data_IF_590238878459
#
_entry.id   IF_590238878459
#
_cell.length_a   1.000
_cell.length_b   1.000
_cell.length_c   1.000
_cell.angle_alpha   90.00
_cell.angle_beta   90.00
_cell.angle_gamma   90.00
#
_symmetry.space_group_name_H-M   'P 1'
#
loop_
_entity.id
_entity.type
_entity.pdbx_description
1 polymer ?
#
# COMPACT_ATOMS: atom_id res chain seq x y z
N UNK A 1 -18.53 9.30 12.91
CA UNK A 1 -17.86 8.42 12.64
C UNK A 1 -16.38 7.63 12.63
N UNK A 2 -15.87 7.01 13.75
CA UNK A 2 -14.45 6.59 13.17
C UNK A 2 -14.16 5.62 12.54
N UNK A 3 -12.65 5.96 11.80
CA UNK A 3 -12.56 4.54 11.24
C UNK A 3 -11.28 4.40 10.65
N UNK A 4 -10.25 3.50 10.73
CA UNK A 4 -8.79 3.10 10.40
C UNK A 4 -8.69 2.76 8.47
N UNK A 5 -7.95 2.88 8.41
CA UNK A 5 -7.34 1.90 6.70
C UNK A 5 -6.00 1.67 7.50
N UNK A 6 -5.97 0.00 6.78
CA UNK A 6 -4.64 -0.14 6.30
C UNK A 6 -3.85 -0.32 5.17
N UNK A 7 -2.91 -0.49 5.53
CA UNK A 7 -2.38 -0.27 4.23
C UNK A 7 -0.70 -0.25 4.22
N UNK A 8 -0.75 -1.64 4.14
CA UNK A 8 0.80 -2.36 4.56
C UNK A 8 1.48 -1.73 3.05
N UNK A 9 3.03 -2.30 3.28
CA UNK A 9 3.95 -2.02 2.02
C UNK A 9 3.83 -2.65 1.10
N UNK A 10 3.26 -2.68 -0.42
CA UNK A 10 3.17 -3.46 -1.16
C UNK A 10 2.57 -4.65 -1.70
N UNK A 11 1.46 -4.43 -0.07
CA UNK A 11 0.82 -5.88 0.28
C UNK A 11 -0.59 -5.90 0.79
N UNK A 12 -1.24 -6.32 0.53
CA UNK A 12 -2.86 -6.52 0.95
C UNK A 12 -3.07 -7.41 1.86
N UNK A 13 -2.24 -8.32 2.42
CA UNK A 13 -2.73 -9.78 3.01
C UNK A 13 -3.28 -9.93 4.05
N UNK A 14 -2.80 -8.48 4.50
CA UNK A 14 -3.85 -8.49 6.24
C UNK A 14 -4.44 -7.68 6.30
N UNK A 15 -5.24 -7.04 5.03
CA UNK A 15 -6.48 -6.81 5.26
C UNK A 15 -7.52 -6.97 5.68
N UNK A 16 -7.60 -8.53 5.10
CA UNK A 16 -8.50 -9.17 5.23
C UNK A 16 -9.03 -9.46 7.32
N UNK A 17 -7.79 -9.54 7.52
CA UNK A 17 -7.46 -10.05 8.83
C UNK A 17 -8.05 -8.91 9.29
N UNK A 18 -7.50 -7.80 9.58
CA UNK A 18 -7.95 -6.81 10.11
C UNK A 18 -9.23 -5.99 9.73
N UNK A 19 -9.77 -5.88 8.91
CA UNK A 19 -11.11 -5.72 8.00
C UNK A 19 -12.08 -6.82 9.21
N UNK A 20 -11.56 -7.68 9.73
CA UNK A 20 -12.73 -8.90 10.24
C UNK A 20 -12.23 -8.30 12.39
N UNK A 21 -11.00 -8.10 12.35
CA UNK A 21 -10.84 -7.64 13.44
C UNK A 21 -11.62 -6.62 14.03
N UNK A 22 -11.57 -5.40 13.19
CA UNK A 22 -12.48 -4.39 13.31
C UNK A 22 -14.00 -4.27 13.47
N UNK A 23 -14.75 -5.20 12.71
CA UNK A 23 -15.53 -5.69 12.58
C UNK A 23 -16.48 -6.03 14.15
N UNK A 24 -15.72 -7.03 14.75
CA UNK A 24 -15.89 -7.89 15.94
C UNK A 24 -15.63 -6.77 17.22
N UNK A 25 -14.75 -5.92 16.75
CA UNK A 25 -14.54 -4.31 17.84
C UNK A 25 -15.40 -3.64 17.91
N UNK A 26 -16.33 -2.96 16.37
CA UNK A 26 -16.92 -2.13 16.00
C UNK A 26 -16.74 -1.17 15.72
N UNK A 27 -15.05 -1.26 14.79
CA UNK A 27 -14.82 -0.32 14.28
C UNK A 27 -14.80 -0.53 12.50
N UNK A 28 -14.68 0.69 11.93
CA UNK A 28 -14.79 0.34 10.46
C UNK A 28 -13.38 0.51 10.13
N UNK A 29 -13.21 -0.33 8.91
CA UNK A 29 -11.88 -0.31 8.47
C UNK A 29 -12.00 -0.59 7.15
N UNK A 30 -11.48 0.51 6.66
CA UNK A 30 -10.66 0.55 5.27
C UNK A 30 -9.31 -0.55 4.67
N UNK A 31 -9.50 -0.63 3.83
CA UNK A 31 -8.43 -1.41 2.91
C UNK A 31 -7.90 -0.47 2.17
N UNK A 32 -6.39 -1.18 1.98
CA UNK A 32 -5.52 -0.34 1.07
C UNK A 32 -4.37 -1.01 1.07
N UNK A 33 -3.50 -0.20 0.22
CA UNK A 33 -2.10 -0.70 0.33
C UNK A 33 -1.09 1.05 0.12
N UNK A 34 0.42 0.75 0.64
CA UNK A 34 0.97 1.93 0.65
C UNK A 34 2.29 1.35 -0.58
N UNK A 35 1.92 2.21 -1.60
CA UNK A 35 2.76 1.64 -3.00
C UNK A 35 3.78 2.40 -3.08
N UNK A 36 5.09 1.54 -3.28
CA UNK A 36 6.45 2.48 -3.52
C UNK A 36 6.83 2.34 -4.66
N UNK A 37 6.88 3.81 -5.22
CA UNK A 37 6.83 3.60 -7.10
C UNK A 37 8.41 3.27 -7.66
N UNK A 38 8.78 2.73 -8.50
CA UNK A 38 10.34 3.29 -9.06
C UNK A 38 10.61 4.09 -8.69
N UNK A 39 10.51 5.29 -8.48
CA UNK A 39 10.98 6.71 -8.13
C UNK A 39 10.96 6.80 -6.62
N UNK A 40 10.49 5.96 -6.21
CA UNK A 40 10.57 5.36 -4.81
C UNK A 40 9.87 6.80 -4.30
N UNK A 41 8.66 6.64 -4.58
CA UNK A 41 7.39 7.96 -4.50
C UNK A 41 6.15 6.82 -3.66
N UNK A 42 5.91 7.02 -2.41
CA UNK A 42 4.95 6.17 -1.93
C UNK A 42 3.29 7.02 -2.11
N UNK A 43 2.73 5.85 -2.70
CA UNK A 43 0.98 6.38 -2.89
C UNK A 43 0.27 5.52 -1.49
N UNK A 44 -0.12 5.85 -1.18
CA UNK A 44 -2.04 4.80 -0.71
C UNK A 44 -2.72 4.91 -1.52
N UNK A 45 -3.02 3.54 -1.77
CA UNK A 45 -4.12 3.30 -2.59
C UNK A 45 -5.38 2.90 -1.92
N UNK A 46 -6.61 3.16 -2.00
CA UNK A 46 -7.74 2.46 -0.61
C UNK A 46 -9.37 2.24 -1.80
N UNK A 47 -9.66 1.47 -1.07
CA UNK A 47 -10.29 0.70 -2.19
C UNK A 47 -11.70 0.14 -1.85
N UNK A 48 -12.79 -0.07 -2.23
CA UNK A 48 -14.06 -0.22 -1.70
C UNK A 48 -14.48 -1.86 -2.01
N UNK A 49 -14.42 -1.87 -3.09
CA UNK A 49 -14.13 -3.76 -3.21
C UNK A 49 -13.22 -4.30 -3.20
N UNK A 50 -13.34 -6.01 -2.32
CA UNK A 50 -12.40 -7.01 -2.12
C UNK A 50 -11.70 -7.26 -3.64
N UNK A 51 -12.59 -7.43 -5.03
CA UNK A 51 -11.86 -7.80 -5.71
C UNK A 51 -10.84 -6.99 -6.27
N UNK A 52 -10.58 -5.24 -6.21
CA UNK A 52 -10.08 -4.16 -6.27
C UNK A 52 -8.37 -4.66 -5.63
N UNK A 53 -8.71 -4.94 -4.29
CA UNK A 53 -7.27 -5.09 -3.79
C UNK A 53 -6.61 -6.38 -3.90
N UNK A 54 -7.47 -7.03 -4.54
CA UNK A 54 -6.24 -8.61 -5.27
C UNK A 54 -5.63 -8.10 -6.14
N UNK A 55 -6.72 -7.55 -7.51
CA UNK A 55 -6.63 -6.84 -8.85
C UNK A 55 -5.16 -6.35 -8.29
N UNK A 56 -4.98 -5.37 -7.64
CA UNK A 56 -3.91 -4.65 -7.36
C UNK A 56 -2.96 -5.22 -7.25
N UNK A 57 -3.18 -6.16 -5.95
CA UNK A 57 -1.99 -7.15 -5.12
C UNK A 57 -1.33 -7.90 -6.43
N UNK A 58 -2.02 -8.58 -7.15
CA UNK A 58 -1.26 -9.57 -8.57
C UNK A 58 -0.73 -8.48 -9.33
N UNK A 59 -0.61 -6.96 -9.67
CA UNK A 59 -0.13 -6.36 -10.35
C UNK A 59 1.53 -6.08 -9.52
N UNK A 60 1.04 -5.61 -8.30
CA UNK A 60 1.87 -5.40 -7.34
C UNK A 60 3.28 -6.31 -7.68
N UNK A 61 2.84 -7.50 -7.11
CA UNK A 61 3.74 -8.51 -6.96
C UNK A 61 4.14 -9.27 -8.19
N UNK A 62 3.99 -8.66 -9.29
CA UNK A 62 4.64 -8.95 -10.68
C UNK A 62 5.52 -7.81 -11.13
N UNK A 63 5.58 -6.76 -9.99
CA UNK A 63 6.28 -5.80 -10.39
C UNK A 63 7.15 -5.57 -9.41
N UNK A 64 7.03 -6.53 -8.45
CA UNK A 64 8.12 -6.34 -7.27
C UNK A 64 9.07 -7.35 -7.54
N UNK A 65 10.49 -6.99 -6.80
CA UNK A 65 11.75 -7.81 -7.01
C UNK A 65 12.21 -7.76 -5.94
N UNK A 66 12.58 -9.36 -5.75
CA UNK A 66 13.78 -9.25 -4.48
C UNK A 66 12.96 -10.09 -3.13
N UNK A 67 13.93 -11.12 -2.46
CA UNK A 67 13.49 -11.06 -1.41
C UNK A 67 13.82 -10.91 -0.29
N UNK A 68 12.87 -10.84 1.11
CA UNK A 68 13.68 -10.25 2.05
C UNK A 68 14.49 -10.73 3.15
N UNK A 69 15.53 -10.03 3.39
CA UNK A 69 16.28 -10.68 4.39
C UNK A 69 15.69 -9.99 5.32
N UNK A 70 15.90 -11.12 6.13
CA UNK A 70 14.88 -10.68 7.68
C UNK A 70 15.77 -10.26 9.01
N UNK A 71 17.12 -10.77 8.36
CA UNK A 71 18.02 -10.15 9.70
C UNK A 71 18.77 -8.61 9.18
N UNK A 72 17.98 -8.11 8.03
CA UNK A 72 18.27 -6.68 7.67
C UNK A 72 16.73 -6.09 7.89
N UNK A 73 15.65 -6.58 7.32
CA UNK A 73 14.39 -5.77 7.34
C UNK A 73 13.44 -6.42 8.40
N UNK A 74 13.84 -6.53 9.25
CA UNK A 74 12.96 -7.81 10.02
C UNK A 74 11.47 -8.50 8.93
N UNK A 75 11.17 -8.96 10.12
CA UNK A 75 9.96 -10.21 9.49
C UNK A 75 8.73 -9.60 8.70
N UNK A 76 8.44 -9.71 7.88
CA UNK A 76 6.86 -9.73 7.03
C UNK A 76 6.07 -10.53 7.79
N UNK A 77 5.19 -10.64 8.51
CA UNK A 77 3.93 -11.26 9.35
C UNK A 77 3.18 -10.96 8.59
N UNK A 78 2.26 -12.29 8.42
CA UNK A 78 0.77 -12.39 7.83
C UNK A 78 0.34 -12.83 9.23
N UNK A 79 -0.61 -11.96 9.53
CA UNK A 79 -2.11 -12.38 10.74
C UNK A 79 -3.29 -12.71 10.59
N UNK A 80 -3.64 -13.49 11.45
CA UNK A 80 -5.20 -13.62 11.43
C UNK A 80 -5.88 -12.70 12.55
N UNK A 81 -7.37 -12.37 12.05
CA UNK A 81 -8.51 -11.87 12.76
C UNK A 81 -7.38 -11.75 14.45
N UNK A 82 -6.93 -12.58 14.94
CA UNK A 82 -6.70 -12.72 16.47
C UNK A 82 -5.31 -12.61 16.83
N UNK A 83 -4.71 -11.93 16.08
CA UNK A 83 -3.36 -11.73 16.47
C UNK A 83 -2.46 -12.61 16.08
N UNK A 84 -2.66 -13.70 15.99
CA UNK A 84 -1.78 -15.26 15.27
C UNK A 84 -1.30 -14.89 13.89
N UNK A 85 0.39 -15.22 13.94
CA UNK A 85 0.95 -15.18 13.05
C UNK A 85 0.91 -16.67 12.79
N UNK A 86 0.36 -16.34 11.24
CA UNK A 86 -0.31 -17.48 10.11
C UNK A 86 0.63 -17.86 8.80
N UNK A 87 1.58 -17.02 8.90
CA UNK A 87 2.88 -16.93 8.15
C UNK A 87 3.67 -15.81 7.91
N UNK A 88 4.31 -15.67 6.74
CA UNK A 88 5.60 -14.76 6.41
C UNK A 88 5.40 -14.36 5.01
N UNK A 89 5.34 -13.12 4.29
CA UNK A 89 5.71 -12.79 2.86
C UNK A 89 7.20 -12.66 2.83
N UNK A 90 7.57 -13.52 1.71
CA UNK A 90 9.38 -13.80 1.28
C UNK A 90 9.58 -12.73 0.30
N UNK A 91 8.58 -12.01 -0.98
CA UNK A 91 9.18 -11.11 -1.65
C UNK A 91 9.87 -9.38 -0.34
N UNK A 92 10.55 -8.82 -0.84
CA UNK A 92 10.82 -7.58 -0.49
C UNK A 92 9.57 -6.60 -0.46
N UNK A 93 9.12 -6.13 0.44
CA UNK A 93 8.10 -5.56 0.84
C UNK A 93 8.36 -3.84 0.94
N UNK A 94 9.66 -3.64 1.28
CA UNK A 94 10.14 -2.97 1.81
C UNK A 94 10.71 -1.50 0.19
N UNK A 95 10.80 -2.99 -0.63
CA UNK A 95 11.68 -2.57 -2.09
C UNK A 95 10.04 -1.83 -2.93
N UNK A 96 10.64 -0.72 -3.99
CA UNK A 96 10.48 -0.04 -4.92
C UNK A 96 10.16 -1.40 -5.91
N UNK A 97 8.34 -0.88 -6.39
CA UNK A 97 8.09 -1.64 -7.57
C UNK A 97 8.69 -1.41 -8.98
N UNK A 98 8.28 -1.96 -9.90
CA UNK A 98 8.94 -1.35 -11.44
C UNK A 98 7.82 -0.56 -12.06
N UNK A 99 7.34 0.03 -10.78
CA UNK A 99 5.59 0.96 -11.62
C UNK A 99 6.49 2.49 -11.45
N UNK A 100 6.04 3.22 -12.15
CA UNK A 100 6.31 4.90 -12.45
C UNK A 100 5.39 4.98 -11.25
N UNK A 101 5.57 6.44 -10.68
CA UNK A 101 4.05 6.84 -9.59
C UNK A 101 2.99 7.35 -10.57
N UNK A 102 2.96 8.10 -11.74
CA UNK A 102 1.70 8.03 -12.80
C UNK A 102 1.23 6.72 -13.16
N UNK A 103 1.94 5.56 -13.21
CA UNK A 103 1.14 4.38 -13.55
C UNK A 103 0.29 3.75 -12.34
N UNK A 104 1.20 4.13 -11.20
CA UNK A 104 0.41 3.66 -9.63
C UNK A 104 -1.19 4.56 -9.59
N UNK A 105 -0.69 5.67 -10.16
CA UNK A 105 -1.97 6.62 -9.73
C UNK A 105 -3.04 6.31 -10.44
N UNK A 106 -2.84 6.14 -12.05
CA UNK A 106 -3.48 5.48 -13.07
C UNK A 106 -4.58 4.10 -12.67
N UNK A 107 -3.59 3.48 -11.76
CA UNK A 107 -3.96 1.92 -11.75
C UNK A 107 -4.76 1.62 -10.91
N UNK A 108 -4.71 2.69 -10.04
CA UNK A 108 -5.41 2.64 -8.65
C UNK A 108 -7.09 3.06 -9.03
N UNK A 109 -7.18 4.55 -9.73
CA UNK A 109 -7.77 4.88 -10.49
C UNK A 109 -8.92 4.18 -11.64
N UNK A 110 -7.71 3.02 -12.37
CA UNK A 110 -8.80 2.38 -12.90
C UNK A 110 -9.21 1.50 -12.17
N UNK A 111 -8.85 0.82 -10.78
CA UNK A 111 -9.56 -0.13 -9.97
C UNK A 111 -10.72 0.25 -8.93
N UNK A 112 -10.76 1.28 -9.11
CA UNK A 112 -11.94 2.16 -8.27
C UNK A 112 -11.76 2.85 -7.17
N UNK A 113 -10.19 2.50 -7.10
CA UNK A 113 -9.74 3.57 -5.72
C UNK A 113 -9.32 4.94 -5.41
N UNK A 114 -8.67 5.48 -4.89
CA UNK A 114 -8.48 6.67 -4.09
C UNK A 114 -6.82 6.65 -4.08
N UNK A 115 -6.54 7.51 -4.86
CA UNK A 115 -4.84 7.62 -4.63
C UNK A 115 -4.58 9.36 -3.97
N UNK A 116 -3.43 8.76 -2.99
CA UNK A 116 -2.97 9.85 -1.87
C UNK A 116 -1.76 9.70 -1.70
N UNK A 117 -0.74 10.41 -2.04
CA UNK A 117 0.45 10.92 -2.22
C UNK A 117 0.72 10.79 -0.32
N UNK A 118 1.53 9.98 -0.08
CA UNK A 118 1.87 9.62 1.53
C UNK A 118 3.37 10.37 1.62
N UNK A 119 2.87 10.92 2.79
CA UNK A 119 4.11 11.68 3.58
C UNK A 119 4.92 13.04 2.55
N UNK A 120 4.07 13.32 1.93
CA UNK A 120 3.76 14.74 0.65
C UNK A 120 5.40 15.11 1.21
N UNK A 121 5.90 15.91 2.16
CA UNK A 121 6.91 16.37 2.72
C UNK A 121 8.36 16.02 3.06
N UNK A 122 7.90 14.84 2.85
CA UNK A 122 9.03 14.11 4.48
C UNK A 122 10.13 14.01 3.54
N UNK A 123 11.33 14.24 4.00
CA UNK A 123 12.87 14.08 3.91
C UNK A 123 13.02 12.81 2.59
N UNK A 124 12.65 11.95 2.80
CA UNK A 124 12.44 10.57 2.19
C UNK A 124 11.37 9.67 1.71
N UNK A 125 11.35 9.31 0.49
CA UNK A 125 10.20 8.51 -0.17
C UNK A 125 9.22 9.08 -0.25
N UNK A 126 9.01 10.58 -0.30
CA UNK A 126 8.05 11.66 -0.67
C UNK A 126 8.11 12.22 -2.22
N UNK A 127 6.90 12.53 -2.51
CA UNK A 127 6.84 13.04 -4.01
C UNK A 127 7.61 14.75 -4.00
N UNK A 128 7.99 15.04 -3.27
CA UNK A 128 8.76 16.23 -3.55
C UNK A 128 10.05 16.19 -3.17
N UNK A 129 10.35 14.73 -2.34
CA UNK A 129 11.91 14.67 -1.84
C UNK A 129 12.23 14.25 -3.31
N UNK A 130 11.59 13.64 -4.02
CA UNK A 130 11.82 12.45 -4.91
C UNK A 130 11.84 13.45 -6.30
N UNK A 131 11.05 14.06 -6.28
CA UNK A 131 10.88 14.83 -7.92
C UNK A 131 11.10 15.96 -8.11
N UNK A 132 11.00 16.72 -6.94
CA UNK A 132 11.09 18.16 -6.27
C UNK A 132 9.93 19.05 -6.51
N UNK A 133 8.55 18.20 -6.63
CA UNK A 133 7.43 19.01 -7.33
C UNK A 133 6.44 17.88 -7.22
N UNK A 134 5.17 18.10 -7.14
CA UNK A 134 4.06 17.30 -7.29
C UNK A 134 3.77 17.44 -8.85
N UNK A 135 3.50 16.88 -9.85
CA UNK A 135 3.76 16.86 -10.93
C UNK A 135 1.74 17.09 -11.35
N UNK A 136 2.08 18.54 -12.34
CA UNK A 136 0.31 19.05 -12.36
C UNK A 136 -0.53 18.05 -13.08
N UNK A 137 -0.05 17.24 -13.76
CA UNK A 137 -0.74 16.05 -14.69
C UNK A 137 -1.10 14.68 -13.44
N UNK A 138 -0.86 14.56 -12.52
CA UNK A 138 -0.73 13.53 -11.72
C UNK A 138 -2.58 13.79 -10.74
N UNK A 139 -3.07 13.11 -11.13
CA UNK A 139 -4.47 12.78 -10.31
C UNK A 139 -4.65 12.24 -9.28
N UNK A 140 -4.25 12.98 -8.40
CA UNK A 140 -4.22 13.12 -6.81
C UNK A 140 -5.45 13.14 -6.31
N UNK A 141 -5.79 12.27 -5.56
CA UNK A 141 -7.27 12.48 -4.50
C UNK A 141 -7.28 13.55 -3.11
N UNK A 142 -5.87 13.15 -2.94
CA UNK A 142 -5.75 13.97 -1.44
C UNK A 142 -3.79 14.09 -1.26
N UNK A 143 -3.44 14.96 -0.59
CA UNK A 143 -2.08 14.50 0.28
C UNK A 143 -2.16 14.55 1.55
N UNK A 144 -1.39 13.49 2.21
CA UNK A 144 -0.98 12.95 3.11
C UNK A 144 0.69 13.84 3.79
#
# INVERSE_FOLDING_TARGET
MQMIGICDHNSIENVEAVKKAGEREGLAVMGGVEIASQEEVHILGFFDEETSLWDIQDVLYENLSGENDEDVFGKQLLADEYDRVIGSNKRLLIGATRLPVEGIVHLIHRLGGLAIASHVDRESFSIISQLGFIPGGLTLDALE
#
